data_IF_219861397638
#
_entry.id   IF_219861397638
#
_cell.length_a   1.000
_cell.length_b   1.000
_cell.length_c   1.000
_cell.angle_alpha   90.00
_cell.angle_beta   90.00
_cell.angle_gamma   90.00
#
_symmetry.space_group_name_H-M   'P 1'
#
loop_
_entity.id
_entity.type
_entity.pdbx_description
1 polymer ?
#
# COMPACT_ATOMS: atom_id res chain seq x y z
N UNK A 1 5.46 -9.29 -13.66
CA UNK A 1 4.02 -10.37 -13.45
C UNK A 1 2.59 -9.15 -13.27
N UNK A 2 2.03 -8.92 -14.41
CA UNK A 2 0.54 -8.90 -13.93
C UNK A 2 0.18 -9.00 -12.97
N UNK A 3 -0.65 -8.90 -12.35
CA UNK A 3 -1.92 -9.08 -11.34
C UNK A 3 -3.01 -8.54 -11.53
N UNK A 4 -4.02 -9.54 -11.52
CA UNK A 4 -5.55 -8.44 -11.67
C UNK A 4 -5.67 -7.99 -10.12
N UNK A 5 -6.45 -6.77 -9.67
CA UNK A 5 -7.18 -6.40 -8.64
C UNK A 5 -8.50 -7.55 -8.42
N UNK A 6 -8.22 -8.35 -7.52
CA UNK A 6 -10.02 -9.17 -7.31
C UNK A 6 -10.78 -8.20 -5.76
N UNK A 7 -11.41 -8.73 -5.49
CA UNK A 7 -12.34 -7.99 -4.47
C UNK A 7 -11.62 -8.29 -2.88
N UNK A 8 -11.08 -9.58 -3.12
CA UNK A 8 -9.94 -9.17 -1.73
C UNK A 8 -9.29 -7.95 -1.53
N UNK A 9 -8.16 -7.73 -2.42
CA UNK A 9 -6.79 -6.61 -2.37
C UNK A 9 -8.28 -5.40 -2.52
N UNK A 10 -9.18 -5.34 -3.35
CA UNK A 10 -10.30 -4.22 -2.99
C UNK A 10 -10.87 -3.80 -1.58
N UNK A 11 -10.90 -4.75 -0.78
CA UNK A 11 -11.20 -4.89 0.48
C UNK A 11 -9.80 -3.96 1.23
N UNK A 12 -8.80 -4.67 1.21
CA UNK A 12 -7.36 -4.55 1.67
C UNK A 12 -7.47 -2.89 1.11
N UNK A 13 -7.28 -2.71 0.39
CA UNK A 13 -7.20 -1.56 -0.19
C UNK A 13 -7.72 0.15 0.12
N UNK A 14 -9.55 -0.68 0.38
CA UNK A 14 -10.07 0.17 1.53
C UNK A 14 -9.56 0.24 2.59
N UNK A 15 -9.32 -0.30 3.30
CA UNK A 15 -8.45 -0.39 5.01
C UNK A 15 -7.49 0.33 5.14
N UNK A 16 -6.80 -0.11 3.59
CA UNK A 16 -5.32 0.96 3.47
C UNK A 16 -5.68 2.22 3.62
N UNK A 17 -6.79 2.72 2.73
CA UNK A 17 -6.87 3.98 2.30
C UNK A 17 -7.86 4.65 3.82
N UNK A 18 -8.24 3.95 4.50
CA UNK A 18 -8.90 4.80 5.83
C UNK A 18 -8.57 4.82 7.06
N UNK A 19 -7.06 3.96 7.19
CA UNK A 19 -5.98 3.85 7.93
C UNK A 19 -4.78 4.87 7.43
N UNK A 20 -4.50 4.69 6.14
CA UNK A 20 -3.37 5.37 6.05
C UNK A 20 -3.78 6.61 4.79
N UNK A 21 -4.59 7.21 4.08
CA UNK A 21 -5.03 7.90 3.52
C UNK A 21 -4.59 9.06 3.53
N UNK A 22 -4.49 9.59 2.65
CA UNK A 22 -4.33 11.31 2.34
C UNK A 22 -5.21 12.18 2.90
N UNK A 23 -4.72 13.18 3.66
CA UNK A 23 -5.65 14.09 4.35
C UNK A 23 -6.04 13.59 6.04
N UNK A 24 -5.34 12.35 5.87
CA UNK A 24 -5.85 11.95 7.72
C UNK A 24 -4.78 10.86 8.23
N UNK A 25 -3.93 10.47 7.72
CA UNK A 25 -2.86 9.96 8.34
C UNK A 25 -1.42 10.60 7.20
N UNK A 26 -0.71 10.69 8.01
CA UNK A 26 0.86 11.22 7.93
C UNK A 26 1.73 10.30 6.47
N UNK A 27 1.25 9.28 6.36
CA UNK A 27 1.93 8.37 5.61
C UNK A 27 1.31 8.67 3.80
N UNK A 28 -0.20 9.16 3.73
CA UNK A 28 -0.83 10.19 3.09
C UNK A 28 -1.41 9.43 1.51
N UNK A 29 -1.50 8.45 1.91
CA UNK A 29 -1.88 7.03 0.52
C UNK A 29 -2.96 8.04 -0.64
N UNK A 30 -3.00 8.06 -1.68
CA UNK A 30 -3.20 8.46 -2.53
C UNK A 30 -4.61 6.97 -2.95
N UNK A 31 -5.37 6.72 -3.81
CA UNK A 31 -6.06 5.85 -4.66
C UNK A 31 -4.86 4.83 -5.39
N UNK A 32 -4.42 5.39 -5.73
CA UNK A 32 -3.50 4.39 -6.93
C UNK A 32 -2.32 3.69 -5.83
N UNK A 33 -1.93 4.56 -4.62
CA UNK A 33 -1.14 4.00 -4.10
C UNK A 33 -1.78 2.35 -2.98
N UNK A 34 -3.27 2.78 -2.71
CA UNK A 34 -3.94 1.59 -2.46
C UNK A 34 -4.08 0.50 -3.10
N UNK A 35 -3.72 0.21 -4.19
CA UNK A 35 -3.43 -1.05 -5.24
C UNK A 35 -2.10 -1.86 -4.75
N UNK A 36 -1.02 -0.76 -4.68
CA UNK A 36 0.20 -1.31 -4.47
C UNK A 36 0.46 -2.12 -3.11
N UNK A 37 -0.10 -1.16 -1.94
CA UNK A 37 -0.20 -1.74 -0.62
C UNK A 37 -1.02 -3.09 -0.59
N UNK A 38 -2.00 -2.99 -1.40
CA UNK A 38 -3.50 -3.97 -1.37
C UNK A 38 -2.38 -5.49 -1.61
N UNK A 39 -1.56 -5.25 -2.58
CA UNK A 39 -0.93 -6.45 -3.57
C UNK A 39 0.27 -6.67 -2.83
N UNK A 40 0.65 -5.77 -2.22
CA UNK A 40 2.18 -6.12 -1.19
C UNK A 40 1.90 -6.83 0.17
N UNK A 41 0.43 -6.35 0.33
CA UNK A 41 0.16 -6.49 1.37
C UNK A 41 -0.90 -8.31 1.57
N UNK A 42 -1.17 -8.59 0.50
CA UNK A 42 -1.81 -9.92 0.05
C UNK A 42 -0.97 -10.57 -0.14
N UNK A 43 0.23 -10.55 -0.75
CA UNK A 43 1.26 -11.65 -1.26
C UNK A 43 2.35 -11.32 -0.18
N UNK A 44 2.48 -10.47 1.05
CA UNK A 44 3.29 -10.91 1.83
C UNK A 44 5.13 -10.52 1.91
N UNK A 45 4.63 -9.48 0.38
CA UNK A 45 5.67 -9.25 -0.22
C UNK A 45 6.65 -8.00 0.53
N UNK A 46 7.39 -7.38 0.71
CA UNK A 46 8.29 -6.04 0.59
C UNK A 46 7.56 -5.33 -1.07
N UNK A 47 7.66 -4.13 -0.71
CA UNK A 47 7.26 -2.74 -1.77
C UNK A 47 8.34 -2.23 -2.24
N UNK A 48 8.50 -2.25 -3.49
CA UNK A 48 9.34 -1.05 -3.84
C UNK A 48 9.35 -0.10 -4.65
N UNK A 49 9.20 1.14 -3.44
CA UNK A 49 8.63 2.74 -3.79
C UNK A 49 9.80 3.42 -3.53
N UNK A 50 9.70 4.99 -4.30
CA UNK A 50 10.21 6.07 -4.24
C UNK A 50 9.52 6.83 -3.20
N UNK A 51 10.90 7.63 -2.32
CA UNK A 51 9.80 8.63 -1.54
C UNK A 51 9.72 7.90 -0.38
N UNK A 52 8.63 8.79 0.30
CA UNK A 52 8.28 8.23 2.03
C UNK A 52 6.70 7.81 1.77
N UNK A 53 5.85 7.38 0.46
CA UNK A 53 4.62 6.99 0.73
C UNK A 53 4.06 6.26 1.34
N UNK A 54 4.73 5.46 1.21
CA UNK A 54 4.75 3.71 1.84
C UNK A 54 5.74 3.77 3.05
N UNK A 55 6.49 4.71 3.67
CA UNK A 55 7.47 4.67 4.74
C UNK A 55 6.95 4.38 6.28
N UNK A 56 5.74 5.09 6.61
CA UNK A 56 4.73 5.29 7.61
C UNK A 56 3.24 4.50 7.54
N UNK A 57 3.66 3.68 6.80
CA UNK A 57 2.68 2.23 6.76
C UNK A 57 3.06 1.10 7.03
N UNK A 58 2.57 -0.26 7.56
CA UNK A 58 2.79 -1.33 8.11
C UNK A 58 3.48 -2.45 7.03
N UNK A 59 4.14 -1.74 6.25
CA UNK A 59 4.54 -2.46 4.91
C UNK A 59 5.88 -2.59 5.01
N UNK A 60 6.65 -3.81 4.87
CA UNK A 60 8.03 -4.05 4.68
C UNK A 60 8.61 -2.99 2.88
N UNK A 61 9.89 -2.53 3.48
CA UNK A 61 10.39 -2.06 1.97
C UNK A 61 11.54 -2.80 1.42
N UNK A 62 11.73 -2.94 -0.25
CA UNK A 62 12.70 -3.70 -0.54
C UNK A 62 13.64 -2.22 -0.66
N UNK A 63 14.85 -2.71 0.10
CA UNK A 63 16.22 -2.18 0.64
C UNK A 63 16.07 -1.08 1.28
N UNK A 64 16.15 -1.21 2.68
CA UNK A 64 15.42 -0.86 3.70
C UNK A 64 16.77 1.03 4.04
N UNK A 65 16.20 2.00 3.92
CA UNK A 65 16.80 2.73 4.48
C UNK A 65 16.91 2.99 5.91
#
# INVERSE_FOLDING_TARGET
MLIPVDSEQAFVAWQAFRQYGKGRHSAGLNFGDCFSYALAKALGEPLLFKGDDFSKTDLTSVGGQ
#
